data_IF_184763126766
#
_entry.id   IF_184763126766
#
_cell.length_a   1.000
_cell.length_b   1.000
_cell.length_c   1.000
_cell.angle_alpha   90.00
_cell.angle_beta   90.00
_cell.angle_gamma   90.00
#
_symmetry.space_group_name_H-M   'P 1'
#
loop_
_entity.id
_entity.type
_entity.pdbx_description
1 polymer ?
#
# COMPACT_ATOMS: atom_id res chain seq x y z
N UNK A 1 13.12 -1.05 3.42
CA UNK A 1 12.37 -0.13 4.55
C UNK A 1 11.77 -0.84 5.26
N UNK A 2 10.81 -1.31 4.40
CA UNK A 2 9.42 -2.56 5.41
C UNK A 2 10.34 -2.73 6.74
N UNK A 3 11.20 -4.45 6.16
CA UNK A 3 11.50 -5.09 7.25
C UNK A 3 12.24 -4.43 8.16
N UNK A 4 12.74 -3.64 7.96
CA UNK A 4 13.81 -2.25 9.29
C UNK A 4 12.12 -1.50 10.08
N UNK A 5 11.35 -0.93 9.76
CA UNK A 5 10.31 -0.75 10.26
C UNK A 5 9.03 -1.84 11.14
N UNK A 6 9.41 -2.89 10.47
CA UNK A 6 8.66 -4.38 10.95
C UNK A 6 8.72 -4.71 12.08
N UNK A 7 10.37 -4.70 12.66
CA UNK A 7 11.14 -5.18 13.70
C UNK A 7 10.56 -4.23 14.71
N UNK A 8 9.82 -2.90 14.34
CA UNK A 8 9.60 -1.68 15.58
C UNK A 8 8.75 -1.76 15.94
N UNK A 9 7.60 -1.55 14.86
CA UNK A 9 6.35 -1.64 14.89
C UNK A 9 5.56 -2.82 14.45
N UNK A 10 5.67 -3.35 13.96
CA UNK A 10 4.49 -4.63 12.92
C UNK A 10 4.31 -4.20 12.19
N UNK A 11 4.43 -3.69 11.55
CA UNK A 11 4.21 -3.72 10.01
C UNK A 11 3.43 -5.05 9.49
N UNK A 12 4.53 -6.14 9.65
CA UNK A 12 4.11 -7.22 9.25
C UNK A 12 4.76 -8.11 10.34
N UNK A 13 3.84 -9.57 10.29
CA UNK A 13 4.55 -10.56 11.13
C UNK A 13 5.51 -11.44 10.85
N UNK A 14 7.03 -11.71 11.62
CA UNK A 14 7.94 -11.91 11.48
C UNK A 14 8.22 -12.99 10.32
N UNK A 15 6.74 -14.38 10.41
CA UNK A 15 6.69 -15.41 9.83
C UNK A 15 5.82 -14.90 8.80
N UNK A 16 6.09 -14.18 8.57
CA UNK A 16 5.47 -13.75 7.00
C UNK A 16 5.79 -13.00 6.01
N UNK A 17 7.07 -12.75 6.30
CA UNK A 17 8.03 -11.57 5.40
C UNK A 17 8.73 -12.23 4.33
N UNK A 18 8.68 -13.78 4.62
CA UNK A 18 9.33 -13.97 3.22
C UNK A 18 7.87 -14.43 2.08
N UNK A 19 7.09 -15.14 2.56
CA UNK A 19 5.76 -14.94 1.75
C UNK A 19 4.90 -14.19 1.25
N UNK A 20 5.59 -12.44 1.97
CA UNK A 20 4.75 -11.57 1.94
C UNK A 20 4.89 -10.71 0.77
N UNK A 21 5.95 -11.12 0.16
CA UNK A 21 6.57 -9.85 -1.02
C UNK A 21 5.80 -10.29 -2.04
N UNK A 22 5.76 -11.39 -2.60
CA UNK A 22 5.69 -11.22 -4.04
C UNK A 22 3.73 -11.38 -3.98
N UNK A 23 3.42 -12.24 -2.72
CA UNK A 23 1.74 -12.88 -3.12
C UNK A 23 1.16 -11.04 -2.56
N UNK A 24 1.46 -10.15 -1.85
CA UNK A 24 0.37 -8.76 -1.73
C UNK A 24 0.97 -8.19 -2.67
N UNK A 25 2.06 -8.05 -3.13
CA UNK A 25 2.30 -7.20 -4.20
C UNK A 25 1.54 -7.45 -5.56
N UNK A 26 1.55 -8.53 -5.70
CA UNK A 26 0.84 -9.09 -6.77
C UNK A 26 -0.75 -8.88 -6.90
N UNK A 27 -1.37 -9.08 -5.35
CA UNK A 27 -2.83 -9.34 -4.76
C UNK A 27 -2.87 -8.12 -4.55
N UNK A 28 -2.17 -7.10 -4.60
CA UNK A 28 -2.53 -5.59 -4.07
C UNK A 28 -2.60 -5.10 -6.35
N UNK A 29 -1.92 -4.64 -7.04
CA UNK A 29 -1.64 -4.97 -8.45
C UNK A 29 -2.73 -5.41 -9.25
N UNK A 30 -3.37 -6.71 -9.18
CA UNK A 30 -4.62 -7.25 -9.62
C UNK A 30 -5.63 -6.35 -9.24
N UNK A 31 -5.77 -5.50 -8.28
CA UNK A 31 -6.96 -4.70 -7.86
C UNK A 31 -7.04 -3.68 -9.07
N UNK A 32 -6.10 -2.75 -9.73
CA UNK A 32 -5.81 -1.85 -10.79
C UNK A 32 -6.73 -1.90 -12.08
N UNK A 33 -7.25 -3.44 -12.50
CA UNK A 33 -8.15 -3.68 -13.40
C UNK A 33 -9.36 -3.92 -13.16
N UNK A 34 -9.84 -3.42 -11.46
CA UNK A 34 -11.00 -3.59 -10.90
C UNK A 34 -11.34 -2.24 -10.61
N UNK A 35 -10.22 -1.33 -10.78
CA UNK A 35 -11.03 0.56 -10.50
C UNK A 35 -11.51 0.47 -11.50
N UNK A 36 -12.64 1.33 -12.02
CA UNK A 36 -13.73 2.23 -12.79
C UNK A 36 -12.48 3.02 -13.90
N UNK A 37 -12.48 2.74 -14.96
CA UNK A 37 -11.18 3.59 -16.07
C UNK A 37 -11.55 5.28 -15.73
N UNK A 38 -12.70 5.90 -15.43
CA UNK A 38 -12.82 7.29 -15.30
C UNK A 38 -12.26 7.49 -13.79
N UNK A 39 -12.17 6.82 -13.06
CA UNK A 39 -12.05 7.17 -11.61
C UNK A 39 -10.95 7.75 -11.09
N UNK A 40 -10.88 8.97 -10.17
CA UNK A 40 -9.98 10.02 -10.17
C UNK A 40 -8.70 10.06 -8.74
N UNK A 41 -9.85 9.50 -7.55
CA UNK A 41 -9.50 9.78 -6.62
C UNK A 41 -9.76 7.82 -5.94
N UNK A 42 -8.98 7.52 -5.52
CA UNK A 42 -8.44 5.70 -4.18
C UNK A 42 -8.04 6.23 -2.53
N UNK A 43 -8.92 5.86 -2.29
CA UNK A 43 -8.38 6.03 -0.59
C UNK A 43 -8.69 4.64 -0.44
N UNK A 44 -7.63 4.33 0.66
CA UNK A 44 -6.88 2.62 1.52
C UNK A 44 -7.10 3.25 2.25
N UNK A 45 -8.35 2.63 3.37
CA UNK A 45 -8.82 2.73 4.81
C UNK A 45 -7.70 1.33 5.20
N UNK A 46 -7.24 2.30 6.40
CA UNK A 46 -6.59 0.97 7.03
C UNK A 46 -5.24 0.67 6.20
N UNK A 47 -4.75 1.83 5.94
CA UNK A 47 -3.34 0.68 4.75
C UNK A 47 -2.36 0.45 5.48
N UNK A 48 -1.60 0.46 6.62
CA UNK A 48 -0.91 0.19 7.75
C UNK A 48 0.70 -0.02 6.89
N UNK A 49 1.09 -0.93 6.35
CA UNK A 49 2.17 -1.21 5.96
C UNK A 49 2.53 -0.28 4.27
N UNK A 50 0.94 0.13 4.14
CA UNK A 50 1.43 0.88 2.68
C UNK A 50 0.58 -0.48 1.56
N UNK A 51 -0.39 -1.38 1.73
CA UNK A 51 -0.97 -2.01 1.12
C UNK A 51 -2.44 -2.13 1.30
N UNK A 52 -3.36 -2.41 0.22
CA UNK A 52 -3.13 -2.25 -1.58
C UNK A 52 -2.50 -0.67 -2.18
N UNK A 53 -2.74 0.61 -1.00
CA UNK A 53 -2.37 1.64 -1.74
C UNK A 53 -1.56 2.45 -2.32
N UNK A 54 -0.23 2.02 -1.58
CA UNK A 54 1.45 2.33 -2.23
C UNK A 54 1.59 1.37 -3.64
N UNK A 55 0.88 0.36 -3.66
CA UNK A 55 1.37 -0.51 -5.17
C UNK A 55 0.46 0.14 -6.12
N UNK A 56 -0.82 0.14 -5.65
CA UNK A 56 -1.79 1.37 -6.72
C UNK A 56 -1.35 2.45 -7.32
N UNK A 57 -1.14 3.41 -6.22
CA UNK A 57 0.02 4.58 -6.46
C UNK A 57 0.63 4.23 -7.48
N UNK A 58 1.80 3.43 -7.55
CA UNK A 58 2.90 3.23 -8.24
C UNK A 58 2.29 2.94 -9.46
N UNK A 59 1.70 2.04 -9.69
CA UNK A 59 1.21 1.36 -10.69
C UNK A 59 0.18 2.73 -11.78
N UNK A 60 -0.49 3.35 -10.76
CA UNK A 60 -1.40 4.62 -11.40
C UNK A 60 -0.75 5.70 -12.10
N UNK A 61 1.04 5.73 -11.59
CA UNK A 61 1.82 6.56 -12.84
C UNK A 61 1.44 6.40 -13.80
N UNK A 62 1.86 5.25 -14.07
CA UNK A 62 1.95 4.74 -15.75
C UNK A 62 0.73 4.70 -16.17
N UNK A 63 -0.11 3.60 -15.45
CA UNK A 63 -1.36 3.29 -16.52
C UNK A 63 -2.75 4.04 -16.04
N UNK A 64 -2.94 4.72 -15.24
CA UNK A 64 -3.84 5.95 -14.25
C UNK A 64 -3.19 6.81 -13.88
N UNK A 65 -2.95 7.99 -14.85
CA UNK A 65 -2.16 9.27 -13.98
C UNK A 65 -3.03 10.21 -13.09
N UNK A 66 -4.06 10.00 -13.59
CA UNK A 66 -5.94 10.91 -13.24
C UNK A 66 -6.29 10.60 -12.13
N UNK A 67 -5.61 8.96 -11.35
CA UNK A 67 -6.16 8.91 -10.18
C UNK A 67 -5.04 9.28 -9.11
N UNK A 68 -6.00 9.67 -8.39
CA UNK A 68 -4.99 9.96 -6.82
C UNK A 68 -5.23 9.39 -5.94
N UNK A 69 -4.31 8.26 -5.25
CA UNK A 69 -4.23 7.73 -4.25
C UNK A 69 -4.17 7.93 -2.86
N UNK A 70 -5.27 8.21 -1.84
CA UNK A 70 -5.05 8.80 -0.65
C UNK A 70 -4.99 7.11 0.40
N UNK A 71 -3.76 7.39 1.53
CA UNK A 71 -3.47 6.28 2.62
C UNK A 71 -4.32 6.59 3.78
N UNK A 72 -4.99 6.25 4.21
CA UNK A 72 -5.79 6.75 6.01
C UNK A 72 -5.33 5.48 6.88
N UNK A 73 -4.78 5.64 7.69
CA UNK A 73 -4.42 5.59 8.87
C UNK A 73 -4.12 5.85 10.50
N UNK A 74 -5.36 5.21 11.43
CA UNK A 74 -5.73 5.70 12.60
C UNK A 74 -4.23 5.60 13.73
N UNK A 75 -3.36 4.58 13.36
CA UNK A 75 -2.15 4.20 14.09
C UNK A 75 -0.96 5.33 13.62
N UNK A 76 -0.92 6.04 14.32
CA UNK A 76 0.24 7.46 14.29
C UNK A 76 1.34 6.94 13.85
N UNK A 77 2.04 5.98 14.32
CA UNK A 77 3.41 5.24 14.04
C UNK A 77 3.38 4.71 12.64
N UNK A 78 2.46 3.89 11.94
CA UNK A 78 2.23 3.20 11.26
C UNK A 78 1.88 4.42 9.83
N UNK A 79 1.05 5.48 10.37
CA UNK A 79 1.06 6.97 9.36
C UNK A 79 2.30 7.68 9.23
N UNK A 80 3.32 7.68 10.16
CA UNK A 80 4.42 8.00 9.99
C UNK A 80 5.31 6.94 8.89
N UNK A 81 5.21 5.89 9.52
CA UNK A 81 5.80 4.85 8.12
C UNK A 81 5.57 5.07 6.57
N UNK A 82 4.07 5.83 6.45
CA UNK A 82 3.62 5.55 5.37
C UNK A 82 4.05 7.34 4.49
N UNK A 83 4.34 8.22 5.57
CA UNK A 83 5.17 9.22 5.12
C UNK A 83 6.64 9.04 4.34
N UNK A 84 6.91 8.58 5.18
CA UNK A 84 8.53 8.57 4.76
C UNK A 84 9.07 7.11 3.70
N UNK A 85 7.79 6.20 3.64
CA UNK A 85 7.85 5.11 2.80
C UNK A 85 8.28 5.47 0.77
#
# INVERSE_FOLDING_TARGET
MLARWSSRINLVAPTTLADLRERHILDSAQLLAHIPEDARSLCDLGSGAGLPGLVLAVLAVEFRPKLCTELVEADRRKAVFLREA
#
